data_IF_461782570208
#
_entry.id   IF_461782570208
#
_cell.length_a   1.000
_cell.length_b   1.000
_cell.length_c   1.000
_cell.angle_alpha   90.00
_cell.angle_beta   90.00
_cell.angle_gamma   90.00
#
_symmetry.space_group_name_H-M   'P 1'
#
loop_
_entity.id
_entity.type
_entity.pdbx_description
1 polymer ?
#
# COMPACT_ATOMS: atom_id res chain seq x y z
N UNK A 1 -6.09 10.31 1.62
CA UNK A 1 -4.29 9.57 1.39
C UNK A 1 -3.77 10.45 0.37
N UNK A 2 -2.30 10.95 0.98
CA UNK A 2 -1.71 11.90 -0.22
C UNK A 2 -1.17 10.80 -1.28
N UNK A 3 -0.89 11.39 -2.28
CA UNK A 3 -0.07 10.58 -3.69
C UNK A 3 1.61 10.74 -2.87
N UNK A 4 2.12 9.77 -3.14
CA UNK A 4 3.53 9.60 -2.80
C UNK A 4 4.33 10.61 -3.50
N UNK A 5 5.38 11.69 -2.69
CA UNK A 5 6.09 12.76 -3.16
C UNK A 5 7.33 11.98 -4.15
N UNK A 6 7.28 12.30 -5.31
CA UNK A 6 8.74 11.58 -5.92
C UNK A 6 9.94 12.30 -5.06
N UNK A 7 10.07 13.13 -4.68
CA UNK A 7 11.46 13.86 -4.36
C UNK A 7 12.14 13.09 -3.45
N UNK A 8 10.67 13.14 -2.40
CA UNK A 8 10.58 11.23 -1.11
C UNK A 8 11.64 10.65 -1.49
N UNK A 9 11.03 9.75 -2.58
CA UNK A 9 11.87 8.70 -2.82
C UNK A 9 12.90 8.97 -2.92
N UNK A 10 13.43 9.83 -3.89
CA UNK A 10 14.61 10.03 -4.32
C UNK A 10 15.55 10.38 -3.00
N UNK A 11 15.46 11.14 -2.03
CA UNK A 11 16.34 11.75 -1.07
C UNK A 11 16.02 10.87 -0.14
N UNK A 12 15.13 9.53 -0.16
CA UNK A 12 15.71 8.48 0.92
C UNK A 12 16.28 6.97 0.09
N UNK A 13 16.43 7.22 -1.22
CA UNK A 13 17.21 6.47 -1.96
C UNK A 13 18.45 7.28 -1.56
N UNK A 14 19.00 8.24 -1.66
CA UNK A 14 20.55 9.19 -1.32
C UNK A 14 20.90 8.50 0.23
N UNK A 15 20.07 7.89 0.99
CA UNK A 15 20.68 7.55 2.35
C UNK A 15 19.86 8.48 3.50
N UNK A 16 18.75 9.05 3.22
CA UNK A 16 18.73 10.55 4.17
C UNK A 16 18.03 10.05 5.30
N UNK A 17 18.95 9.70 6.28
CA UNK A 17 18.53 9.08 7.70
C UNK A 17 17.87 10.25 8.30
N UNK A 18 18.04 11.67 8.52
CA UNK A 18 17.64 12.50 9.23
C UNK A 18 16.41 12.62 8.28
N UNK A 19 15.74 12.76 7.21
CA UNK A 19 14.67 12.64 6.55
C UNK A 19 13.65 11.43 6.69
N UNK A 20 14.42 10.11 6.76
CA UNK A 20 13.41 9.11 6.86
C UNK A 20 12.77 9.02 8.29
N UNK A 21 13.74 9.67 9.46
CA UNK A 21 13.21 9.71 10.65
C UNK A 21 12.02 10.90 10.47
N UNK A 22 12.29 11.64 10.40
CA UNK A 22 11.18 13.11 10.10
C UNK A 22 9.66 12.21 9.47
N UNK A 23 10.14 11.44 8.08
CA UNK A 23 8.93 11.14 7.60
C UNK A 23 8.19 9.53 8.52
N UNK A 24 8.87 9.25 9.46
CA UNK A 24 8.39 8.03 10.27
C UNK A 24 7.58 8.46 11.31
N UNK A 25 7.71 10.22 11.98
CA UNK A 25 7.42 10.69 13.08
C UNK A 25 6.29 11.23 12.52
N UNK A 26 6.48 12.42 11.31
CA UNK A 26 5.81 13.22 10.68
C UNK A 26 4.43 13.30 9.36
N UNK A 27 5.65 12.15 8.59
CA UNK A 27 4.56 11.72 7.28
C UNK A 27 3.53 11.47 7.44
N UNK A 28 2.95 11.10 6.21
CA UNK A 28 1.56 10.26 6.23
C UNK A 28 2.04 8.69 6.67
N UNK A 29 0.69 8.07 7.18
CA UNK A 29 1.27 6.33 7.63
C UNK A 29 0.89 6.13 6.40
N UNK A 30 0.51 6.42 5.51
CA UNK A 30 0.53 5.54 4.14
C UNK A 30 0.51 6.76 3.10
N UNK A 31 0.59 6.18 1.82
CA UNK A 31 0.54 7.03 0.79
C UNK A 31 0.00 6.66 -0.59
N UNK A 32 -0.44 7.09 -1.40
CA UNK A 32 -0.86 6.27 -3.19
C UNK A 32 0.92 6.60 -3.78
N UNK A 33 0.78 5.29 -4.07
CA UNK A 33 2.44 5.60 -5.04
C UNK A 33 1.40 5.18 -6.81
N UNK A 34 0.34 4.24 -7.18
CA UNK A 34 0.36 4.65 -8.49
C UNK A 34 -1.29 4.09 -8.17
N UNK A 35 -2.13 4.66 -9.36
CA UNK A 35 -3.55 4.22 -9.25
C UNK A 35 -4.03 3.40 -10.66
N UNK A 36 -4.10 2.51 -11.21
CA UNK A 36 -4.57 2.20 -12.47
C UNK A 36 -6.34 1.84 -12.43
N UNK A 37 -6.70 2.00 -13.73
CA UNK A 37 -8.03 2.06 -14.37
C UNK A 37 -7.97 0.42 -14.75
N UNK A 38 -8.21 -0.43 -13.79
CA UNK A 38 -8.70 -1.68 -14.26
C UNK A 38 -9.56 -2.11 -15.00
N UNK A 39 -11.01 -1.29 -14.32
CA UNK A 39 -11.81 -1.23 -15.09
C UNK A 39 -11.85 -1.05 -16.56
N UNK A 40 -11.27 0.01 -16.96
CA UNK A 40 -10.83 0.05 -18.67
C UNK A 40 -10.93 -1.41 -19.02
N UNK A 41 -9.57 -2.08 -18.62
CA UNK A 41 -9.15 -3.10 -19.09
C UNK A 41 -10.34 -4.37 -19.58
N UNK A 42 -11.46 -4.12 -19.27
CA UNK A 42 -12.37 -5.10 -19.02
C UNK A 42 -13.25 -4.54 -20.29
N UNK A 43 -13.01 -3.51 -20.79
CA UNK A 43 -13.77 -3.59 -22.33
C UNK A 43 -13.00 -4.39 -23.45
N UNK A 44 -11.74 -4.86 -23.10
CA UNK A 44 -11.22 -5.65 -23.92
C UNK A 44 -11.84 -7.14 -23.81
N UNK A 45 -12.57 -7.52 -23.25
CA UNK A 45 -13.75 -8.59 -22.31
C UNK A 45 -15.44 -8.54 -22.81
N UNK A 46 -15.24 -6.73 -23.25
CA UNK A 46 -17.07 -6.69 -23.59
C UNK A 46 -17.69 -6.25 -22.47
N UNK A 47 -16.92 -6.15 -21.59
CA UNK A 47 -17.59 -5.46 -20.28
C UNK A 47 -17.02 -4.33 -20.05
N UNK A 48 -17.98 -3.46 -19.00
CA UNK A 48 -18.11 -2.08 -18.49
C UNK A 48 -18.05 -2.43 -16.94
N UNK A 49 -17.01 -2.40 -16.10
CA UNK A 49 -17.11 -2.31 -14.98
C UNK A 49 -16.43 -1.02 -14.39
N UNK A 50 -16.61 -0.40 -12.99
CA UNK A 50 -15.97 0.09 -12.25
C UNK A 50 -14.82 -0.16 -11.24
N UNK A 51 -13.25 -0.69 -11.92
CA UNK A 51 -12.49 -0.98 -10.74
C UNK A 51 -10.98 -0.15 -10.77
N UNK A 52 -10.77 0.31 -9.45
CA UNK A 52 -9.42 1.00 -10.15
C UNK A 52 -8.50 -0.13 -8.98
N UNK A 53 -7.32 -0.09 -9.53
CA UNK A 53 -6.22 -0.65 -8.47
C UNK A 53 -5.22 0.32 -8.33
N UNK A 54 -4.98 0.61 -6.54
CA UNK A 54 -4.20 1.00 -6.71
C UNK A 54 -3.31 0.52 -5.23
N UNK A 55 -1.78 1.00 -5.82
CA UNK A 55 -0.52 0.71 -5.25
C UNK A 55 -0.27 1.71 -3.80
N UNK A 56 -0.78 0.63 -2.54
CA UNK A 56 -0.78 2.16 -1.53
C UNK A 56 0.52 1.92 -0.66
N UNK A 57 1.42 2.45 0.24
CA UNK A 57 2.46 2.24 1.21
C UNK A 57 3.09 3.24 1.38
N UNK A 58 4.60 2.91 2.48
CA UNK A 58 4.94 3.83 2.99
C UNK A 58 6.64 3.42 2.93
N UNK A 59 7.73 3.96 2.19
CA UNK A 59 8.91 3.68 1.62
C UNK A 59 9.54 3.60 2.86
N UNK A 60 9.66 4.19 4.09
CA UNK A 60 10.57 4.18 5.40
C UNK A 60 10.24 3.03 5.77
N UNK A 61 8.66 2.47 5.90
CA UNK A 61 8.10 1.36 6.28
C UNK A 61 8.20 0.18 6.03
N UNK A 62 8.68 0.14 4.49
CA UNK A 62 9.02 -1.11 3.85
C UNK A 62 10.07 -1.33 3.36
N UNK A 63 11.62 -0.16 4.09
CA UNK A 63 12.75 -0.45 4.35
C UNK A 63 13.04 -1.03 5.45
N UNK A 64 11.84 -1.08 6.71
CA UNK A 64 11.71 -1.51 7.70
C UNK A 64 11.28 -3.29 7.45
N UNK A 65 10.79 -3.82 6.50
CA UNK A 65 10.73 -5.29 6.26
C UNK A 65 11.78 -5.95 5.30
N UNK A 66 12.42 -5.10 4.34
CA UNK A 66 13.09 -5.33 3.29
C UNK A 66 14.37 -5.57 3.80
N UNK A 67 14.95 -4.56 4.65
CA UNK A 67 15.93 -4.91 5.50
C UNK A 67 16.31 -5.77 6.25
N UNK A 68 15.11 -6.89 6.61
CA UNK A 68 15.57 -8.00 7.06
C UNK A 68 15.18 -9.02 6.10
N UNK A 69 14.32 -9.49 5.21
CA UNK A 69 13.92 -9.81 4.02
C UNK A 69 14.08 -9.20 2.94
N UNK A 70 14.94 -9.40 2.22
CA UNK A 70 14.54 -8.81 0.84
C UNK A 70 13.93 -9.08 -0.31
N UNK A 71 13.23 -10.21 0.27
CA UNK A 71 11.77 -10.84 -1.01
C UNK A 71 10.94 -10.08 -0.65
N UNK A 72 10.57 -9.77 0.65
CA UNK A 72 9.78 -8.89 0.94
C UNK A 72 8.96 -7.60 -0.24
N UNK A 73 10.16 -7.24 -0.56
CA UNK A 73 10.06 -5.88 -1.73
C UNK A 73 8.54 -7.02 -2.64
N UNK A 74 8.36 -8.08 -2.86
CA UNK A 74 7.65 -8.26 -4.08
C UNK A 74 6.19 -8.00 -3.65
N UNK A 75 6.10 -7.72 -2.55
CA UNK A 75 4.40 -7.27 -2.01
C UNK A 75 4.27 -5.85 -1.67
N UNK A 76 5.41 -5.05 -1.73
CA UNK A 76 5.50 -3.68 -1.52
C UNK A 76 5.57 -2.88 -2.80
N UNK A 77 4.99 -1.57 -3.29
CA UNK A 77 3.65 -1.21 -2.50
C UNK A 77 2.27 -2.49 -2.19
N UNK A 78 1.73 -2.14 -1.01
CA UNK A 78 0.13 -2.62 -0.91
C UNK A 78 -0.57 -2.47 -2.00
N UNK A 79 -1.51 -3.23 -2.28
CA UNK A 79 -2.63 -3.49 -3.92
C UNK A 79 -3.68 -3.53 -3.11
N UNK A 80 -4.28 -2.89 -3.45
CA UNK A 80 -5.90 -2.39 -3.35
C UNK A 80 -6.92 -2.23 -4.22
N UNK A 81 -8.04 -2.80 -4.44
CA UNK A 81 -8.58 -2.48 -5.72
C UNK A 81 -10.14 -2.35 -4.89
N UNK A 82 -10.65 -1.24 -5.59
CA UNK A 82 -11.96 -0.77 -5.18
C UNK A 82 -12.63 -0.87 -6.34
N UNK A 83 -13.40 -1.19 -6.00
CA UNK A 83 -14.69 -2.15 -7.40
C UNK A 83 -16.18 -1.50 -6.80
N UNK A 84 -16.73 -1.63 -7.64
CA UNK A 84 -18.36 -1.88 -7.62
C UNK A 84 -19.04 -3.15 -7.54
N UNK A 85 -19.60 -3.57 -6.45
CA UNK A 85 -20.54 -4.86 -6.76
C UNK A 85 -21.56 -5.02 -7.45
N UNK A 86 -22.08 -6.16 -7.36
CA UNK A 86 -23.24 -6.50 -7.95
C UNK A 86 -24.38 -5.67 -7.89
N UNK A 87 -24.64 -5.35 -6.63
CA UNK A 87 -25.66 -4.51 -5.98
C UNK A 87 -24.93 -3.20 -6.17
N UNK A 88 -24.16 -2.52 -6.30
CA UNK A 88 -24.13 -1.26 -6.79
C UNK A 88 -23.35 -0.69 -5.93
N UNK A 89 -22.51 -1.34 -4.86
CA UNK A 89 -21.58 -0.60 -4.10
C UNK A 89 -20.32 -0.78 -3.88
N UNK A 90 -19.77 0.13 -3.51
CA UNK A 90 -18.14 0.26 -3.85
C UNK A 90 -17.45 -0.63 -2.53
N UNK A 91 -16.68 -1.46 -3.01
CA UNK A 91 -15.58 -2.23 -2.00
C UNK A 91 -14.53 -1.91 -2.10
N UNK A 92 -13.53 -2.15 -0.88
CA UNK A 92 -12.13 -1.69 -0.76
C UNK A 92 -11.98 -3.82 -0.53
N UNK A 93 -11.07 -3.95 -1.59
CA UNK A 93 -10.42 -5.50 -1.46
C UNK A 93 -9.12 -5.59 -1.48
N UNK A 94 -8.27 -6.51 -0.78
CA UNK A 94 -6.90 -6.38 -0.42
C UNK A 94 -6.29 -7.80 0.50
N UNK A 95 -5.44 -7.79 0.42
CA UNK A 95 -5.10 -9.19 1.30
C UNK A 95 -4.00 -8.28 2.22
N UNK A 96 -4.72 -9.03 3.54
CA UNK A 96 -4.20 -8.66 4.78
C UNK A 96 -2.66 -8.63 5.21
N UNK A 97 -2.12 -7.50 5.03
CA UNK A 97 -0.89 -6.99 5.06
C UNK A 97 0.14 -8.49 6.16
N UNK A 98 -0.47 -8.86 7.25
CA UNK A 98 0.15 -9.20 8.37
C UNK A 98 0.30 -11.45 7.69
N UNK A 99 -1.09 -11.44 7.14
CA UNK A 99 -0.60 -12.58 6.34
C UNK A 99 0.22 -12.71 5.28
N UNK A 100 0.56 -11.51 4.81
CA UNK A 100 1.45 -11.75 3.18
C UNK A 100 2.67 -11.70 3.89
N UNK A 101 2.84 -10.80 4.16
CA UNK A 101 4.14 -10.69 4.96
C UNK A 101 4.75 -11.96 5.99
N UNK A 102 3.61 -12.35 6.72
CA UNK A 102 4.06 -13.15 7.82
C UNK A 102 4.84 -14.40 6.68
N UNK A 103 4.13 -14.69 5.85
CA UNK A 103 4.48 -15.82 4.85
C UNK A 103 5.82 -16.34 4.89
N UNK A 104 6.94 -14.96 4.83
CA UNK A 104 8.65 -15.69 5.53
C UNK A 104 8.91 -16.17 6.92
N UNK A 105 7.80 -16.51 7.56
CA UNK A 105 8.56 -16.47 9.06
C UNK A 105 9.33 -15.73 9.77
N UNK A 106 9.43 -14.74 9.60
CA UNK A 106 10.40 -13.51 10.52
C UNK A 106 9.76 -12.85 11.54
N UNK A 107 9.38 -12.40 12.06
CA UNK A 107 8.80 -12.47 13.04
C UNK A 107 9.30 -10.26 12.97
N UNK A 108 10.34 -10.13 12.29
CA UNK A 108 10.34 -8.73 12.71
C UNK A 108 9.93 -8.44 11.41
N UNK A 109 9.94 -8.75 10.24
CA UNK A 109 8.80 -8.77 9.22
C UNK A 109 7.92 -8.26 9.57
N UNK A 110 6.45 -9.66 10.37
CA UNK A 110 5.47 -9.21 10.61
C UNK A 110 4.80 -8.60 11.63
N UNK A 111 5.69 -8.25 12.86
CA UNK A 111 5.58 -7.25 13.39
C UNK A 111 5.17 -5.99 12.65
N UNK A 112 6.02 -5.52 11.90
CA UNK A 112 6.25 -4.11 11.00
C UNK A 112 4.54 -3.97 10.38
N UNK A 113 4.60 -5.42 9.56
CA UNK A 113 2.74 -5.74 8.61
C UNK A 113 1.73 -5.69 9.96
N UNK A 114 1.92 -5.96 10.63
CA UNK A 114 0.73 -5.68 11.72
C UNK A 114 0.45 -4.41 11.81
N UNK A 115 1.51 -3.88 12.43
CA UNK A 115 1.48 -1.86 11.71
C UNK A 115 0.31 -1.30 10.50
N UNK A 116 1.19 -2.08 9.61
CA UNK A 116 0.65 -2.01 8.27
C UNK A 116 -1.28 -2.25 8.18
N UNK A 117 -1.70 -3.37 8.59
CA UNK A 117 -2.88 -3.90 9.18
C UNK A 117 -3.83 -2.80 9.32
N UNK A 118 -3.48 -2.02 10.64
CA UNK A 118 -4.00 -0.92 11.38
C UNK A 118 -4.47 0.14 10.55
N UNK A 119 -3.01 0.85 9.70
CA UNK A 119 -2.94 2.02 9.62
C UNK A 119 -3.95 1.79 7.90
N UNK A 120 -3.62 0.84 7.31
CA UNK A 120 -4.11 0.81 6.00
C UNK A 120 -5.97 0.56 6.55
N UNK A 121 -6.33 -0.30 7.36
CA UNK A 121 -7.64 -0.43 7.73
C UNK A 121 -8.54 0.89 8.45
N UNK A 122 -7.73 1.68 8.75
CA UNK A 122 -7.92 3.46 9.48
C UNK A 122 -7.97 4.46 8.20
N UNK A 123 -6.82 3.98 7.28
CA UNK A 123 -6.78 4.99 5.92
C UNK A 123 -8.24 4.48 5.20
N UNK A 124 -8.67 3.58 5.07
CA UNK A 124 -9.74 3.21 4.18
C UNK A 124 -11.58 3.22 4.77
N UNK A 125 -11.13 3.18 5.77
CA UNK A 125 -11.99 3.73 6.48
C UNK A 125 -12.87 5.12 6.49
N UNK A 126 -11.57 5.96 6.70
CA UNK A 126 -11.65 7.15 6.46
C UNK A 126 -12.19 7.94 5.49
N UNK A 127 -12.13 6.79 4.09
CA UNK A 127 -11.88 7.18 2.51
C UNK A 127 -13.73 6.77 2.39
N UNK A 128 -14.45 6.01 3.10
CA UNK A 128 -15.79 5.99 3.26
C UNK A 128 -16.69 6.66 4.17
N UNK A 129 -16.37 7.73 4.88
CA UNK A 129 -17.02 8.94 5.48
C UNK A 129 -17.41 10.15 4.86
#
# INVERSE_FOLDING_TARGET
>A
MPQLDPTLVKVLADGDVERANREKEQGPALSIFQVRDHGALLAIAGEARNALLYEIGNPVTASLMTRHRISAALYAPIRVVLYENDVGHGVFEYDQPSTTFGQFGDQRVTAVARGLDAALARSLLRATE
#
